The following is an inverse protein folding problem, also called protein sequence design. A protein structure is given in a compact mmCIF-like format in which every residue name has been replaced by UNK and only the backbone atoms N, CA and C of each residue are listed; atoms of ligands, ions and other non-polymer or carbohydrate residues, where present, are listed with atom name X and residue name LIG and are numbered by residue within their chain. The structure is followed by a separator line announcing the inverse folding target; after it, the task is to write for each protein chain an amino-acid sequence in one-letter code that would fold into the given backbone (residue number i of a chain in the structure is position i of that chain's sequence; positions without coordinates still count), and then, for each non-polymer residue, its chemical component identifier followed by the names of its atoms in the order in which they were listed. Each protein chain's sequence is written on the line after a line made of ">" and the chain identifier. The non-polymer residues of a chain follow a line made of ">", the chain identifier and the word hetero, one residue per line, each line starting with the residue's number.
data_IF_835285546301
#
_entry.id   IF_835285546301
#
_cell.length_a   1.000
_cell.length_b   1.000
_cell.length_c   1.000
_cell.angle_alpha   90.00
_cell.angle_beta   90.00
_cell.angle_gamma   90.00
#
_symmetry.space_group_name_H-M   'P 1'
#
loop_
_entity.id
_entity.type
_entity.pdbx_description
1 polymer ?
#
# COMPACT_ATOMS: atom_id res chain seq x y z
N UNK A 1 -0.44 6.43 18.60
CA UNK A 1 -2.00 5.75 17.65
C UNK A 1 -1.59 4.50 17.32
N UNK A 2 -2.85 3.46 16.36
CA UNK A 2 -2.42 2.43 15.75
C UNK A 2 -2.27 2.94 13.70
N UNK A 3 -1.78 2.44 13.53
CA UNK A 3 -2.23 2.84 12.16
C UNK A 3 -1.96 1.55 11.48
N UNK A 4 -2.62 0.85 10.72
CA UNK A 4 -3.24 -0.18 9.55
C UNK A 4 -2.48 -0.15 8.58
N UNK A 5 -2.05 -0.65 7.74
CA UNK A 5 -1.79 -1.01 6.30
C UNK A 5 -1.68 -1.88 5.55
N UNK A 6 -1.84 -2.40 4.19
CA UNK A 6 -1.19 -3.57 3.55
C UNK A 6 -1.09 -3.58 2.26
N UNK A 7 -0.47 -4.41 1.70
CA UNK A 7 0.47 -4.19 0.40
C UNK A 7 -0.35 -5.28 0.13
N UNK A 8 -0.46 -5.64 -1.25
CA UNK A 8 -1.19 -6.92 -1.93
C UNK A 8 0.08 -7.02 -2.57
N UNK A 9 0.41 -8.66 -2.72
CA UNK A 9 1.24 -9.31 -3.46
C UNK A 9 1.33 -9.76 -4.83
N UNK A 10 1.82 -8.35 -5.25
CA UNK A 10 1.41 -8.32 -6.93
C UNK A 10 2.60 -7.98 -7.93
N UNK A 11 3.36 -8.69 -7.14
CA UNK A 11 4.76 -8.29 -8.17
C UNK A 11 5.92 -7.36 -7.52
N UNK A 12 7.04 -6.76 -8.45
CA UNK A 12 8.29 -6.53 -7.84
C UNK A 12 7.60 -4.69 -7.27
N UNK A 13 8.18 -4.72 -5.88
CA UNK A 13 8.29 -2.95 -5.58
C UNK A 13 9.21 -1.85 -6.56
N UNK A 14 8.54 -0.72 -6.90
CA UNK A 14 8.80 -0.07 -7.83
C UNK A 14 8.89 1.52 -7.49
N UNK A 15 9.61 2.73 -7.85
CA UNK A 15 9.29 4.06 -7.47
C UNK A 15 7.75 4.68 -7.35
N UNK A 16 6.95 4.23 -7.66
CA UNK A 16 5.35 4.58 -7.62
C UNK A 16 5.00 3.92 -6.31
N UNK A 17 5.31 2.54 -6.04
CA UNK A 17 5.00 1.59 -4.45
C UNK A 17 5.93 2.96 -3.63
N UNK A 18 7.21 3.13 -3.86
CA UNK A 18 7.70 3.63 -2.72
C UNK A 18 7.45 4.97 -2.29
N UNK A 19 6.88 6.08 -3.28
CA UNK A 19 7.08 7.30 -3.36
C UNK A 19 5.38 7.43 -2.97
N UNK A 20 4.53 6.31 -3.42
CA UNK A 20 3.21 6.03 -3.22
C UNK A 20 2.79 5.86 -1.61
N UNK A 21 3.47 5.22 -0.83
CA UNK A 21 2.80 4.33 0.29
C UNK A 21 4.31 4.41 1.27
N UNK A 22 5.32 3.32 0.78
CA UNK A 22 6.31 3.04 1.55
C UNK A 22 7.46 3.95 2.42
N UNK A 23 7.25 4.96 1.96
CA UNK A 23 8.26 6.25 2.14
C UNK A 23 7.43 6.92 3.70
N UNK A 24 5.62 7.02 3.20
CA UNK A 24 5.17 7.31 4.80
C UNK A 24 4.99 6.29 5.46
N UNK A 25 4.88 5.19 5.58
CA UNK A 25 4.82 3.95 6.70
C UNK A 25 6.23 4.06 7.37
N UNK A 26 7.71 4.32 6.90
CA UNK A 26 8.43 4.39 7.43
C UNK A 26 8.75 5.74 8.21
N UNK A 27 7.91 6.68 7.70
CA UNK A 27 7.61 7.79 8.85
C UNK A 27 6.99 7.76 9.89
N UNK A 28 5.93 6.88 9.73
CA UNK A 28 5.13 7.05 10.88
C UNK A 28 5.72 5.39 11.81
N UNK A 29 6.37 4.91 11.37
CA UNK A 29 7.15 3.58 12.31
C UNK A 29 7.99 4.55 12.80
N UNK A 30 8.88 5.63 12.25
CA UNK A 30 9.52 6.60 13.20
C UNK A 30 8.80 7.67 13.97
N UNK A 31 7.74 8.17 13.47
CA UNK A 31 6.90 9.03 14.64
C UNK A 31 6.24 8.34 15.90
N UNK A 32 6.50 6.82 16.49
CA UNK A 32 6.07 6.41 17.72
C UNK A 32 5.32 5.58 17.40
N UNK A 33 4.52 5.28 15.89
CA UNK A 33 3.10 4.73 15.96
C UNK A 33 3.19 3.18 16.40
N UNK A 34 1.88 2.74 16.67
CA UNK A 34 2.24 1.22 16.88
C UNK A 34 1.82 1.58 15.05
N UNK A 35 2.66 0.49 14.17
CA UNK A 35 2.23 0.30 12.82
C UNK A 35 1.61 -1.48 12.97
N UNK A 36 0.86 -2.04 12.22
CA UNK A 36 0.24 -2.96 11.68
C UNK A 36 0.64 -3.15 10.40
N UNK A 37 1.25 -3.52 9.56
CA UNK A 37 1.52 -3.88 8.16
C UNK A 37 1.31 -5.38 7.86
N UNK A 38 0.44 -5.35 6.73
CA UNK A 38 0.00 -7.43 6.48
C UNK A 38 0.25 -6.69 4.87
N UNK A 39 0.73 -8.03 4.59
CA UNK A 39 1.06 -8.81 3.25
C UNK A 39 -0.41 -9.48 2.73
N UNK A 40 -1.19 -8.62 1.74
CA UNK A 40 -2.37 -9.20 1.39
C UNK A 40 -2.96 -10.31 0.64
N UNK A 41 -1.79 -11.35 1.15
CA UNK A 41 -1.93 -12.42 0.34
C UNK A 41 -2.99 -13.19 0.34
N UNK A 42 -4.34 -13.51 0.83
CA UNK A 42 -5.92 -13.57 0.75
C UNK A 42 -6.42 -12.70 -0.52
N UNK A 43 -5.82 -11.43 -0.78
CA UNK A 43 -6.62 -10.70 -1.83
C UNK A 43 -5.60 -10.92 -3.21
N UNK A 44 -4.49 -11.22 -3.07
CA UNK A 44 -3.58 -11.40 -4.39
C UNK A 44 -3.79 -12.75 -4.50
N UNK A 45 -4.90 -13.93 -4.12
CA UNK A 45 -5.66 -15.13 -4.45
C UNK A 45 -6.80 -14.46 -5.91
N UNK A 46 -7.23 -13.65 -5.69
CA UNK A 46 -8.40 -12.99 -6.68
C UNK A 46 -7.81 -12.96 -8.30
N UNK A 47 -6.24 -12.95 -8.16
CA UNK A 47 -5.40 -12.52 -9.88
C UNK A 47 -4.22 -13.95 -9.76
N UNK A 48 -3.64 -13.96 -8.45
CA UNK A 48 -2.02 -15.10 -8.38
C UNK A 48 -2.79 -16.25 -8.07
N UNK A 49 -3.08 -17.42 -8.98
CA UNK A 49 -3.73 -18.69 -9.12
C UNK A 49 -2.47 -19.90 -9.05
N UNK A 50 -1.21 -19.47 -9.05
CA UNK A 50 -0.11 -20.31 -9.17
C UNK A 50 0.21 -20.29 -7.43
N UNK A 51 0.24 -21.38 -7.22
CA UNK A 51 0.75 -21.54 -5.83
C UNK A 51 2.10 -21.01 -5.19
N UNK A 52 2.93 -21.74 -5.96
CA UNK A 52 4.71 -21.30 -5.53
C UNK A 52 5.03 -19.79 -6.39
N UNK A 53 4.41 -19.15 -6.97
CA UNK A 53 4.42 -17.64 -7.55
C UNK A 53 3.67 -16.81 -6.19
N UNK A 54 2.48 -16.93 -5.72
CA UNK A 54 1.90 -16.72 -4.78
C UNK A 54 2.95 -16.59 -3.39
N UNK A 55 3.80 -17.90 -2.93
CA UNK A 55 4.99 -18.04 -1.83
C UNK A 55 5.75 -16.97 -2.60
N UNK A 56 6.06 -17.18 -3.36
CA UNK A 56 7.27 -16.20 -4.21
C UNK A 56 7.07 -14.35 -3.56
N UNK A 57 6.11 -14.00 -4.49
CA UNK A 57 5.26 -12.82 -4.10
C UNK A 57 5.40 -12.43 -3.01
N UNK A 58 4.50 -13.58 -1.87
CA UNK A 58 4.84 -13.18 -0.56
C UNK A 58 5.81 -12.69 0.36
N UNK A 59 6.88 -13.40 0.08
CA UNK A 59 8.04 -13.37 0.44
C UNK A 59 8.91 -12.12 0.03
N UNK A 60 9.16 -11.83 -1.51
CA UNK A 60 9.41 -10.37 -2.14
C UNK A 60 8.86 -9.28 -1.53
N UNK A 61 7.80 -9.12 -1.37
CA UNK A 61 6.74 -7.66 -0.59
C UNK A 61 7.63 -8.05 1.19
N UNK A 62 7.84 -9.09 1.82
CA UNK A 62 8.27 -9.01 3.33
C UNK A 62 9.72 -8.28 3.14
N UNK A 63 10.53 -8.76 1.92
CA UNK A 63 12.11 -8.48 1.80
C UNK A 63 12.67 -7.44 1.22
N UNK A 64 11.45 -6.87 0.60
CA UNK A 64 11.44 -5.46 0.06
C UNK A 64 11.21 -4.36 1.38
N UNK A 65 10.35 -5.07 2.05
CA UNK A 65 9.69 -3.72 3.09
C UNK A 65 10.80 -3.85 3.95
N UNK A 66 11.64 -5.23 4.77
CA UNK A 66 12.55 -4.79 5.49
C UNK A 66 13.98 -4.53 4.86
N UNK A 67 14.07 -4.52 3.59
CA UNK A 67 15.27 -3.82 3.33
C UNK A 67 15.54 -2.49 2.86
N UNK A 68 13.72 -1.89 2.22
CA UNK A 68 13.26 -0.30 2.73
C UNK A 68 13.81 0.33 3.98
N UNK A 69 13.87 -0.41 5.05
CA UNK A 69 13.66 0.09 6.36
C UNK A 69 12.45 0.13 7.71
N UNK A 70 11.34 -0.78 7.16
CA UNK A 70 10.59 -1.16 8.08
C UNK A 70 11.61 -2.15 9.16
N UNK A 71 11.44 -1.79 10.35
CA UNK A 71 12.15 -2.62 11.01
C UNK A 71 11.35 -3.54 12.42
N UNK A 72 11.25 -4.64 12.22
CA UNK A 72 10.10 -5.97 12.56
C UNK A 72 10.94 -6.19 14.53
N UNK A 73 12.27 -5.24 14.53
CA UNK A 73 12.75 -5.26 15.92
C UNK A 73 12.34 -4.43 16.99
N UNK A 74 11.49 -3.81 16.19
CA UNK A 74 10.59 -2.13 16.68
C UNK A 74 9.21 -2.44 17.41
N UNK A 75 9.46 -2.90 18.75
CA UNK A 75 7.99 -3.29 19.36
C UNK A 75 6.44 -2.90 18.91
N UNK A 76 6.78 -1.69 18.66
CA UNK A 76 5.51 -0.95 18.01
C UNK A 76 5.27 -1.28 16.55
N UNK A 77 6.20 -2.37 15.83
CA UNK A 77 6.00 -2.87 14.13
C UNK A 77 5.45 -3.99 14.38
N UNK A 78 4.86 -4.40 13.87
CA UNK A 78 4.62 -5.64 13.52
C UNK A 78 4.50 -6.01 11.46
N UNK A 79 4.79 -6.83 11.11
CA UNK A 79 4.68 -7.12 9.29
C UNK A 79 4.53 -8.61 9.59
N UNK A 80 3.07 -9.30 8.84
CA UNK A 80 2.36 -10.19 8.95
C UNK A 80 2.22 -10.62 7.58
N UNK A 81 1.73 -11.74 7.24
CA UNK A 81 0.32 -12.18 6.56
C UNK A 81 -0.99 -12.11 6.83
N UNK A 82 -1.42 -11.74 5.98
CA UNK A 82 -3.05 -12.00 6.39
C UNK A 82 -3.45 -12.61 6.12
N UNK A 83 -3.05 -13.97 6.31
CA UNK A 83 -3.63 -15.21 6.05
C UNK A 83 -3.35 -15.92 7.02
N UNK A 84 -2.25 -15.57 7.81
CA UNK A 84 -1.75 -16.05 9.24
C UNK A 84 -2.77 -15.81 10.31
N UNK A 85 -3.63 -14.54 10.18
CA UNK A 85 -4.57 -14.11 10.82
C UNK A 85 -5.80 -14.82 10.24
N UNK A 86 -6.07 -15.49 11.13
CA UNK A 86 -7.48 -16.75 10.97
C UNK A 86 -8.63 -15.63 11.26
N UNK A 87 -8.73 -15.18 11.93
CA UNK A 87 -9.61 -14.00 13.02
C UNK A 87 -10.35 -12.78 12.04
N UNK A 88 -9.84 -12.47 10.93
CA UNK A 88 -9.61 -12.16 9.58
C UNK A 88 -11.20 -12.31 9.17
N UNK A 89 -11.12 -14.05 8.79
CA UNK A 89 -11.72 -14.42 7.82
C UNK A 89 -13.70 -14.71 8.52
N UNK A 90 -13.01 -15.00 9.88
CA UNK A 90 -14.30 -15.19 10.52
C UNK A 90 -15.29 -14.16 10.72
N UNK A 91 -14.24 -12.63 11.23
CA UNK A 91 -14.80 -11.50 10.58
C UNK A 91 -15.36 -11.54 9.81
N UNK A 92 -14.97 -11.30 8.54
CA UNK A 92 -15.64 -11.29 7.26
C UNK A 92 -17.03 -12.00 6.92
N UNK A 93 -16.93 -13.09 7.71
CA UNK A 93 -18.08 -13.72 7.55
C UNK A 93 -19.43 -13.12 8.59
N UNK A 94 -18.63 -12.28 9.40
CA UNK A 94 -19.86 -11.81 10.65
C UNK A 94 -20.10 -10.35 9.81
N UNK A 95 -19.27 -9.91 9.01
CA UNK A 95 -19.59 -8.46 8.43
C UNK A 95 -20.59 -9.08 7.17
N UNK A 96 -20.38 -9.81 6.24
CA UNK A 96 -21.02 -10.28 5.18
C UNK A 96 -22.28 -10.72 5.99
N UNK A 97 -22.81 -11.01 7.02
CA UNK A 97 -23.81 -11.31 7.27
C UNK A 97 -24.91 -10.22 7.52
N UNK A 98 -24.23 -9.02 7.36
CA UNK A 98 -25.05 -7.48 7.76
C UNK A 98 -24.85 -6.70 6.47
N UNK A 99 -24.00 -7.15 5.32
CA UNK A 99 -23.43 -6.39 4.20
C UNK A 99 -24.78 -6.25 3.28
N UNK A 100 -24.98 -5.26 2.84
CA UNK A 100 -26.46 -5.24 1.70
C UNK A 100 -25.48 -5.99 0.10
N UNK A 101 -26.27 -6.80 -0.49
CA UNK A 101 -25.66 -7.12 -1.86
C UNK A 101 -25.79 -5.79 -2.52
N UNK A 102 -26.02 -4.93 -2.47
CA UNK A 102 -26.21 -3.70 -3.61
C UNK A 102 -25.24 -2.43 -3.56
N UNK A 103 -24.39 -2.88 -1.76
CA UNK A 103 -23.02 -2.42 -1.71
C UNK A 103 -22.26 -2.62 -2.62
N UNK A 104 -22.23 -3.79 -2.50
CA UNK A 104 -21.00 -4.64 -3.08
C UNK A 104 -21.09 -4.76 -4.67
N UNK A 105 -22.28 -4.33 -5.28
CA UNK A 105 -22.82 -4.43 -6.51
C UNK A 105 -21.80 -2.86 -7.48
N UNK A 106 -22.20 -2.03 -5.92
CA UNK A 106 -21.35 -0.60 -6.23
C UNK A 106 -20.14 0.04 -6.10
N UNK A 107 -19.16 -1.54 -5.77
CA UNK A 107 -17.84 -0.96 -5.59
C UNK A 107 -17.47 -1.05 -6.97
N UNK A 108 -16.47 0.01 -7.17
CA UNK A 108 -15.75 0.03 -8.58
C UNK A 108 -15.20 -0.75 -9.14
N UNK A 109 -14.54 -1.31 -8.44
CA UNK A 109 -13.58 -2.18 -9.07
C UNK A 109 -14.73 -3.83 -9.88
N UNK A 110 -15.50 -3.93 -8.97
CA UNK A 110 -16.49 -5.06 -9.24
C UNK A 110 -17.23 -4.70 -10.92
N UNK A 111 -17.55 -3.13 -10.95
CA UNK A 111 -17.74 -2.92 -12.24
C UNK A 111 -17.50 -2.58 -13.18
N UNK A 112 -15.63 -1.93 -12.84
CA UNK A 112 -14.44 -1.95 -14.05
C UNK A 112 -14.18 -3.81 -14.29
N UNK A 113 -14.43 -4.31 -13.40
CA UNK A 113 -14.08 -5.91 -13.84
C UNK A 113 -15.13 -6.31 -15.07
N UNK A 114 -16.84 -6.38 -14.66
CA UNK A 114 -17.44 -6.30 -15.21
C UNK A 114 -17.34 -6.03 -16.26
N UNK A 115 -17.26 -4.51 -16.55
CA UNK A 115 -17.12 -3.78 -17.46
C UNK A 115 -16.10 -4.33 -18.79
N UNK A 116 -15.10 -5.43 -18.08
CA UNK A 116 -14.21 -5.42 -19.11
C UNK A 116 -14.30 -7.11 -19.51
N UNK A 117 -15.44 -8.08 -19.31
CA UNK A 117 -15.96 -9.15 -19.58
C UNK A 117 -15.54 -10.47 -18.93
N UNK A 118 -14.89 -9.72 -17.89
CA UNK A 118 -14.42 -10.18 -16.64
C UNK A 118 -15.60 -11.62 -15.53
N UNK A 119 -15.76 -12.50 -15.84
CA UNK A 119 -16.43 -13.12 -15.39
C UNK A 119 -16.19 -13.11 -13.76
N UNK A 120 -17.31 -12.70 -13.23
CA UNK A 120 -17.18 -12.21 -11.52
C UNK A 120 -17.51 -13.23 -10.89
N UNK A 121 -15.61 -13.63 -10.12
CA UNK A 121 -15.96 -15.21 -9.06
C UNK A 121 -16.92 -14.57 -7.82
N UNK A 122 -17.14 -15.07 -6.67
CA UNK A 122 -17.51 -15.03 -5.25
C UNK A 122 -16.42 -14.21 -4.51
N UNK A 123 -15.13 -14.48 -4.80
CA UNK A 123 -14.24 -13.79 -4.17
C UNK A 123 -14.54 -12.38 -4.67
N UNK A 124 -13.64 -12.26 -5.42
CA UNK A 124 -14.10 -10.70 -6.87
C UNK A 124 -15.01 -10.29 -6.39
N UNK A 125 -16.62 -10.40 -5.92
CA UNK A 125 -17.59 -9.71 -5.72
C UNK A 125 -17.59 -9.67 -3.50
N UNK A 126 -17.28 -9.92 -3.05
CA UNK A 126 -16.92 -10.00 -1.68
C UNK A 126 -15.75 -9.52 -1.27
N UNK A 127 -14.37 -9.51 -1.79
CA UNK A 127 -13.44 -8.63 -1.59
C UNK A 127 -13.35 -7.10 -1.08
N UNK A 128 -14.25 -6.87 -0.78
CA UNK A 128 -14.42 -5.66 0.12
C UNK A 128 -14.86 -5.42 1.51
N UNK A 129 -15.88 -6.98 1.48
CA UNK A 129 -15.80 -7.60 3.04
C UNK A 129 -15.02 -7.87 3.86
N UNK A 130 -13.65 -8.39 2.90
CA UNK A 130 -12.47 -9.09 3.05
C UNK A 130 -11.56 -7.74 3.62
N UNK A 131 -11.70 -6.96 2.87
CA UNK A 131 -11.07 -5.65 3.31
C UNK A 131 -11.29 -4.74 4.15
N UNK A 132 -12.60 -4.97 4.38
CA UNK A 132 -13.50 -4.04 5.95
C UNK A 132 -13.28 -4.93 6.54
N UNK A 133 -13.29 -6.09 6.99
CA UNK A 133 -12.56 -7.36 8.50
C UNK A 133 -10.81 -7.06 8.37
N UNK A 134 -9.99 -6.84 7.24
CA UNK A 134 -8.83 -6.11 7.63
C UNK A 134 -8.62 -5.08 8.31
N UNK A 135 -9.63 -4.11 8.19
CA UNK A 135 -9.37 -2.91 8.36
C UNK A 135 -9.74 -2.62 9.84
N UNK A 136 -11.21 -3.62 10.27
CA UNK A 136 -11.81 -3.10 11.51
C UNK A 136 -11.46 -4.20 12.68
N UNK A 137 -10.63 -5.35 12.45
CA UNK A 137 -10.43 -6.36 13.28
C UNK A 137 -9.33 -5.91 14.02
N UNK A 138 -8.51 -5.00 14.18
CA UNK A 138 -7.13 -4.69 14.65
C UNK A 138 -7.79 -3.30 15.84
N UNK A 139 -8.60 -2.72 15.44
CA UNK A 139 -8.95 -1.41 16.22
C UNK A 139 -8.23 -0.42 16.00
N UNK A 140 -7.92 -0.38 14.78
CA UNK A 140 -7.02 0.71 14.40
C UNK A 140 -7.33 2.61 14.30
N UNK A 141 -6.85 3.24 14.73
CA UNK A 141 -6.98 4.49 14.41
C UNK A 141 -7.20 5.11 13.09
N UNK A 142 -6.07 5.10 12.62
CA UNK A 142 -6.11 5.35 11.26
C UNK A 142 -5.31 4.32 10.10
N UNK A 143 -5.94 4.58 9.15
CA UNK A 143 -5.28 3.86 7.40
C UNK A 143 -4.94 5.02 6.88
N UNK A 144 -3.94 4.80 6.55
CA UNK A 144 -3.10 5.57 5.24
C UNK A 144 -3.71 5.10 3.83
N UNK A 145 -4.57 6.35 3.08
CA UNK A 145 -4.72 5.54 1.96
C UNK A 145 -4.57 6.47 1.05
N UNK A 146 -4.29 6.20 -0.16
CA UNK A 146 -4.52 6.59 -1.36
C UNK A 146 -5.77 7.41 -1.80
N UNK A 147 -6.11 8.49 -2.93
CA UNK A 147 -7.45 8.75 -3.52
C UNK A 147 -8.14 7.64 -3.97
N UNK A 148 -7.54 6.54 -4.72
CA UNK A 148 -8.83 5.58 -5.47
C UNK A 148 -8.90 4.81 -4.61
N UNK A 149 -8.19 4.69 -2.76
CA UNK A 149 -8.62 3.56 -2.27
C UNK A 149 -9.83 4.15 -1.07
N UNK A 150 -10.00 5.33 -1.32
CA UNK A 150 -10.82 6.06 -0.21
C UNK A 150 -12.55 5.36 -0.23
N UNK A 151 -12.68 4.91 -1.37
CA UNK A 151 -14.24 4.08 -1.20
C UNK A 151 -14.25 3.24 -0.48
N UNK A 152 -12.86 2.26 -0.76
CA UNK A 152 -13.11 1.46 -0.08
C UNK A 152 -12.79 1.36 1.40
N UNK A 153 -12.78 2.41 2.31
CA UNK A 153 -12.14 3.06 3.34
C UNK A 153 -13.60 3.04 3.93
N UNK A 154 -15.02 3.94 3.43
CA UNK A 154 -15.79 4.46 3.34
C UNK A 154 -16.73 3.05 3.52
N UNK A 155 -16.46 2.07 2.51
CA UNK A 155 -17.21 0.80 2.42
C UNK A 155 -17.31 -0.16 3.76
N UNK A 156 -15.66 0.24 4.35
CA UNK A 156 -15.19 -0.76 5.70
C UNK A 156 -16.18 0.22 7.04
N UNK A 157 -16.43 1.40 6.88
CA UNK A 157 -16.86 2.30 7.41
C UNK A 157 -18.23 1.94 7.61
N UNK A 158 -19.06 2.24 6.48
CA UNK A 158 -20.24 1.72 6.34
C UNK A 158 -21.04 0.26 6.65
N UNK A 159 -20.01 -0.40 6.35
CA UNK A 159 -20.04 -1.64 7.05
C UNK A 159 -19.99 -1.77 8.94
N UNK A 160 -19.46 -1.57 9.26
CA UNK A 160 -19.06 -1.30 10.74
C UNK A 160 -20.48 -0.57 11.46
N UNK A 161 -20.80 0.50 11.19
CA UNK A 161 -21.87 1.24 11.26
C UNK A 161 -23.00 0.63 11.38
N UNK A 162 -23.05 -0.46 10.58
CA UNK A 162 -24.07 -1.70 10.33
C UNK A 162 -24.27 -2.77 10.82
N UNK A 163 -23.02 -2.80 11.24
CA UNK A 163 -22.94 -3.99 11.91
C UNK A 163 -23.10 -3.32 13.57
N UNK A 164 -22.86 -2.25 14.31
CA UNK A 164 -22.73 -1.57 15.38
C UNK A 164 -23.96 -1.83 15.28
N UNK A 165 -25.14 -1.00 14.81
CA UNK A 165 -26.56 -0.55 14.46
C UNK A 165 -27.76 -1.99 14.58
N UNK A 166 -27.28 -2.42 14.15
CA UNK A 166 -27.38 -4.32 14.46
C UNK A 166 -27.41 -5.03 16.02
N UNK A 167 -26.58 -4.68 16.63
CA UNK A 167 -25.79 -5.61 17.36
C UNK A 167 -25.75 -4.37 18.40
N UNK A 168 -25.87 -3.29 18.26
CA UNK A 168 -26.08 -2.50 19.85
C UNK A 168 -26.90 -1.63 19.84
N UNK A 169 -28.45 -2.10 20.16
CA UNK A 169 -29.40 -1.19 20.12
C UNK A 169 -29.57 0.56 20.58
N UNK A 170 -28.24 0.63 21.14
CA UNK A 170 -27.97 2.41 21.75
C UNK A 170 -27.03 3.12 21.11
N UNK A 171 -26.32 1.91 19.76
CA UNK A 171 -25.48 2.99 19.08
C UNK A 171 -26.23 3.82 18.02
N UNK A 172 -27.33 3.71 17.50
CA UNK A 172 -27.91 4.79 16.85
C UNK A 172 -27.70 6.14 17.54
N UNK A 173 -28.43 5.72 18.49
CA UNK A 173 -28.79 7.41 19.27
C UNK A 173 -27.28 7.90 19.61
N UNK A 174 -25.97 7.12 20.45
CA UNK A 174 -25.27 7.59 20.36
C UNK A 174 -24.37 8.52 19.07
N UNK A 175 -24.46 7.63 18.07
CA UNK A 175 -23.95 8.41 16.54
C UNK A 175 -25.19 9.75 16.12
N UNK A 176 -26.04 9.98 17.21
CA UNK A 176 -27.25 10.93 16.17
C UNK A 176 -26.35 12.02 17.23
N UNK A 177 -25.79 11.98 18.48
CA UNK A 177 -25.49 12.91 19.14
C UNK A 177 -24.18 13.09 18.90
N UNK A 178 -23.12 12.46 18.43
CA UNK A 178 -21.89 12.43 17.95
C UNK A 178 -21.13 13.87 16.96
N UNK A 179 -20.26 14.23 17.15
CA UNK A 179 -19.46 15.34 16.08
C UNK A 179 -19.55 14.53 14.61
N UNK A 180 -18.66 13.53 14.88
CA UNK A 180 -18.03 12.56 13.84
C UNK A 180 -18.57 10.84 13.97
N UNK A 181 -18.73 10.42 13.03
CA UNK A 181 -18.62 9.07 12.97
C UNK A 181 -17.69 7.82 13.88
N UNK A 182 -16.31 8.44 13.67
CA UNK A 182 -15.04 8.28 14.58
C UNK A 182 -14.98 8.14 15.69
N UNK A 183 -16.12 9.01 16.32
CA UNK A 183 -16.45 9.70 17.23
C UNK A 183 -17.01 8.76 18.45
N UNK A 184 -17.85 7.97 17.95
CA UNK A 184 -18.46 7.11 18.71
C UNK A 184 -17.98 5.45 18.90
N UNK A 185 -17.79 5.20 19.81
CA UNK A 185 -17.48 3.82 20.66
C UNK A 185 -18.86 2.63 20.23
N UNK A 186 -18.50 1.92 19.53
CA UNK A 186 -19.55 1.08 18.76
C UNK A 186 -18.61 -0.48 19.32
N UNK A 187 -19.43 -1.66 18.78
CA UNK A 187 -18.61 -3.18 18.85
C UNK A 187 -17.79 -2.81 18.10
N UNK A 188 -17.69 -2.39 16.79
CA UNK A 188 -16.41 -1.99 16.00
C UNK A 188 -16.10 -0.59 15.88
N UNK A 189 -14.49 -0.31 15.82
CA UNK A 189 -14.55 0.92 15.76
C UNK A 189 -13.81 1.70 14.57
N UNK A 190 -14.67 2.64 14.08
CA UNK A 190 -14.27 3.27 12.86
C UNK A 190 -12.92 4.11 12.54
N UNK A 191 -12.25 3.58 11.67
CA UNK A 191 -10.76 4.37 11.73
C UNK A 191 -11.22 5.79 10.76
N UNK A 192 -9.88 6.50 11.17
CA UNK A 192 -9.89 7.79 10.10
C UNK A 192 -9.13 7.12 9.31
N UNK A 193 -9.37 8.13 8.13
CA UNK A 193 -8.84 7.99 6.77
C UNK A 193 -7.28 9.05 7.22
N UNK A 194 -6.42 8.44 7.00
CA UNK A 194 -5.38 9.19 6.45
C UNK A 194 -4.93 9.78 4.67
N UNK A 195 -6.01 10.50 4.41
CA UNK A 195 -5.41 10.69 3.35
C UNK A 195 -3.90 11.35 3.10
N UNK A 196 -3.24 10.29 2.54
CA UNK A 196 -1.79 10.75 2.29
C UNK A 196 -2.18 12.07 1.23
N UNK A 197 -1.34 13.30 1.25
CA UNK A 197 -0.70 14.28 0.75
C UNK A 197 -0.21 13.84 -0.64
N UNK A 198 -1.05 14.01 -1.86
CA UNK A 198 -1.03 13.43 -3.09
C UNK A 198 0.71 13.01 -3.32
N UNK A 199 1.11 12.51 -2.79
CA UNK A 199 2.44 12.75 -3.82
C UNK A 199 1.95 12.28 -5.56
N UNK A 200 2.20 13.68 -5.84
CA UNK A 200 1.97 13.36 -7.24
C UNK A 200 2.14 12.89 -8.26
N UNK A 201 0.78 11.32 -8.63
CA UNK A 201 1.22 10.47 -9.29
C UNK A 201 2.68 10.25 -9.65
N UNK A 202 3.70 9.13 -9.07
CA UNK A 202 4.46 8.81 -9.82
C UNK A 202 5.21 8.62 -11.42
N UNK A 203 5.54 9.38 -12.07
CA UNK A 203 5.27 9.36 -13.81
C UNK A 203 6.11 8.28 -13.88
N UNK A 204 5.74 7.25 -14.91
CA UNK A 204 6.86 6.12 -15.41
C UNK A 204 7.86 6.69 -16.72
N UNK A 205 8.20 5.36 -17.60
CA UNK A 205 9.52 6.19 -18.31
C UNK A 205 8.80 6.32 -19.43
N UNK A 206 7.34 6.35 -19.86
CA UNK A 206 6.53 6.83 -20.92
C UNK A 206 5.83 8.11 -20.70
N UNK A 207 6.03 8.80 -19.49
CA UNK A 207 5.48 10.00 -18.91
C UNK A 207 4.05 9.90 -18.09
N UNK A 208 3.33 8.40 -18.55
CA UNK A 208 1.93 8.40 -17.74
C UNK A 208 2.13 7.76 -16.54
N UNK A 209 0.89 7.83 -15.81
CA UNK A 209 1.74 7.29 -14.60
C UNK A 209 1.95 5.82 -14.05
N UNK A 210 2.81 5.84 -13.55
CA UNK A 210 3.92 4.81 -13.29
C UNK A 210 2.99 3.07 -13.05
N UNK A 211 3.03 2.02 -13.64
CA UNK A 211 2.31 1.12 -13.49
C UNK A 211 2.51 -0.23 -13.90
N UNK A 212 2.37 -1.19 -13.06
CA UNK A 212 3.15 -2.50 -13.52
C UNK A 212 1.82 -3.19 -14.95
N UNK A 213 0.94 -2.36 -15.10
CA UNK A 213 -0.02 -2.83 -15.86
C UNK A 213 0.53 -2.15 -17.53
N UNK A 214 1.24 -0.98 -17.57
CA UNK A 214 1.68 -0.30 -18.59
C UNK A 214 3.04 -0.68 -18.95
N UNK A 215 3.70 -1.02 -18.13
CA UNK A 215 5.03 -1.84 -18.08
C UNK A 215 6.20 -0.78 -18.47
N UNK A 216 5.65 0.65 -17.64
CA UNK A 216 6.35 1.82 -17.59
C UNK A 216 7.02 1.87 -16.17
N UNK A 217 7.05 0.85 -15.38
CA UNK A 217 8.10 0.98 -14.11
C UNK A 217 9.43 1.03 -14.08
N UNK A 218 10.07 1.65 -12.84
CA UNK A 218 11.53 1.27 -12.08
C UNK A 218 11.09 0.71 -11.41
N UNK A 219 11.63 -0.28 -11.14
CA UNK A 219 11.81 -1.60 -9.98
C UNK A 219 13.09 -1.23 -9.02
N UNK A 220 12.74 -1.30 -7.66
CA UNK A 220 13.93 -1.11 -6.41
C UNK A 220 14.93 -1.95 -6.59
N UNK A 221 14.46 -2.85 -6.92
CA UNK A 221 15.87 -3.94 -6.51
C UNK A 221 16.05 -5.14 -7.60
N UNK A 222 15.78 -4.51 -9.21
CA UNK A 222 16.28 -5.09 -10.43
C UNK A 222 17.97 -5.30 -10.22
N UNK A 223 18.35 -5.67 -11.28
CA UNK A 223 19.80 -5.92 -11.82
C UNK A 223 20.51 -4.36 -11.97
N UNK A 224 21.33 -3.86 -11.38
CA UNK A 224 22.08 -2.75 -11.60
C UNK A 224 21.66 -2.07 -12.82
N UNK A 225 22.44 -3.10 -13.78
CA UNK A 225 22.69 -2.88 -15.50
C UNK A 225 20.80 -2.49 -16.13
N UNK A 226 20.50 -3.36 -16.49
CA UNK A 226 19.49 -3.17 -16.73
C UNK A 226 18.32 -1.94 -15.92
N UNK A 227 18.49 -1.96 -14.97
CA UNK A 227 18.15 -0.76 -14.35
C UNK A 227 18.41 0.55 -14.57
N UNK A 228 19.74 0.71 -14.28
CA UNK A 228 20.06 1.95 -14.74
C UNK A 228 19.91 2.14 -16.75
N UNK A 229 19.83 1.13 -17.40
CA UNK A 229 19.42 1.01 -18.69
C UNK A 229 18.06 1.02 -18.71
N UNK A 230 17.17 1.44 -18.06
CA UNK A 230 15.73 0.93 -17.67
C UNK A 230 15.54 3.18 -17.83
N UNK A 231 16.55 3.57 -17.05
CA UNK A 231 15.83 5.38 -16.40
C UNK A 231 16.97 5.82 -17.97
N UNK A 232 17.80 5.13 -18.46
CA UNK A 232 18.14 6.00 -19.68
C UNK A 232 17.61 5.65 -20.67
N UNK A 233 16.54 5.01 -20.94
CA UNK A 233 15.42 4.77 -21.40
C UNK A 233 14.05 5.47 -21.44
N UNK A 234 13.93 6.46 -20.55
CA UNK A 234 13.26 7.37 -20.29
C UNK A 234 12.68 8.14 -21.31
N UNK A 235 11.99 8.28 -21.57
CA UNK A 235 11.10 9.19 -22.69
C UNK A 235 11.42 10.79 -22.84
N UNK A 236 11.88 11.41 -23.89
CA UNK A 236 12.46 12.68 -24.11
C UNK A 236 12.04 12.82 -25.13
N UNK A 237 11.83 14.23 -25.13
CA UNK A 237 11.63 15.28 -26.68
C UNK A 237 12.74 14.91 -27.78
N UNK A 238 13.00 15.89 -29.42
CA UNK A 238 14.23 15.54 -29.65
C UNK A 238 14.93 17.06 -29.43
N UNK A 239 14.65 17.77 -28.54
CA UNK A 239 15.68 19.20 -28.28
C UNK A 239 16.66 18.68 -28.09
N UNK A 240 17.51 19.82 -29.04
CA UNK A 240 18.93 19.67 -29.45
C UNK A 240 19.76 20.26 -27.84
N UNK A 241 21.15 19.75 -28.18
CA UNK A 241 21.67 19.96 -26.55
C UNK A 241 21.47 21.27 -25.96
N UNK A 242 22.06 21.91 -27.26
CA UNK A 242 22.23 23.67 -26.72
C UNK A 242 20.93 24.21 -26.76
N UNK A 243 19.60 23.80 -26.94
CA UNK A 243 18.07 24.45 -26.49
C UNK A 243 18.07 24.55 -25.40
N UNK A 244 17.36 25.74 -24.63
CA UNK A 244 16.44 25.27 -23.46
C UNK A 244 15.39 23.88 -23.39
N UNK A 245 14.97 23.37 -22.39
CA UNK A 245 14.30 22.02 -22.27
C UNK A 245 13.00 22.67 -21.53
N UNK A 246 12.27 21.71 -21.52
CA UNK A 246 10.90 22.03 -20.49
C UNK A 246 10.96 21.00 -20.05
N UNK A 247 10.52 21.62 -18.90
CA UNK A 247 10.88 21.13 -17.33
C UNK A 247 9.03 20.54 -17.42
N UNK A 248 8.24 20.35 -18.17
CA UNK A 248 7.69 19.30 -18.36
C UNK A 248 7.45 17.94 -18.87
N UNK A 249 8.76 17.64 -18.23
CA UNK A 249 9.29 16.17 -19.30
C UNK A 249 9.07 14.60 -17.99
N UNK A 250 9.00 13.65 -18.12
CA UNK A 250 9.23 12.59 -17.19
C UNK A 250 10.61 12.55 -16.14
N UNK A 251 11.76 13.05 -17.08
CA UNK A 251 13.05 12.88 -16.26
C UNK A 251 13.02 13.91 -15.09
N UNK A 252 12.78 15.18 -15.88
CA UNK A 252 12.65 16.44 -14.71
C UNK A 252 11.88 16.01 -13.39
N UNK A 253 9.98 15.51 -13.73
CA UNK A 253 9.63 15.19 -12.58
C UNK A 253 10.10 13.82 -11.63
N UNK A 254 11.01 12.74 -12.44
CA UNK A 254 11.35 11.63 -11.27
C UNK A 254 12.81 12.76 -10.50
N UNK A 255 13.04 13.70 -11.51
CA UNK A 255 14.45 14.07 -10.59
C UNK A 255 13.94 15.04 -9.22
N UNK A 256 12.94 15.35 -9.33
CA UNK A 256 12.16 16.12 -7.90
C UNK A 256 12.08 15.08 -6.74
N UNK A 257 11.82 13.54 -7.43
CA UNK A 257 11.95 13.02 -5.73
C UNK A 257 13.17 13.12 -5.17
N UNK A 258 14.03 13.01 -5.69
CA UNK A 258 15.51 12.41 -5.50
C UNK A 258 16.10 13.56 -5.38
N UNK A 259 16.82 14.87 -6.07
CA UNK A 259 17.48 15.77 -5.80
C UNK A 259 16.95 16.84 -4.50
N UNK A 260 17.83 16.98 -3.69
CA UNK A 260 17.96 18.25 -3.17
C UNK A 260 17.36 19.63 -3.63
N UNK A 261 16.42 20.45 -2.72
CA UNK A 261 16.31 21.67 -3.01
C UNK A 261 17.09 22.64 -4.00
N UNK A 262 18.38 22.98 -3.55
CA UNK A 262 19.32 23.19 -4.38
C UNK A 262 19.73 22.68 -5.13
N UNK A 263 19.81 21.58 -5.37
CA UNK A 263 20.44 20.65 -6.81
C UNK A 263 19.51 20.94 -7.75
N UNK A 264 17.55 20.91 -7.43
CA UNK A 264 16.63 20.88 -8.30
C UNK A 264 16.87 21.86 -8.72
N UNK A 265 17.28 23.58 -8.02
CA UNK A 265 17.32 24.84 -8.33
C UNK A 265 18.55 24.68 -9.65
N UNK A 266 19.64 24.18 -9.39
CA UNK A 266 20.91 23.88 -10.37
C UNK A 266 19.91 23.19 -11.55
N UNK A 267 19.33 22.41 -11.69
CA UNK A 267 18.48 21.70 -13.00
C UNK A 267 17.73 22.50 -13.54
N UNK A 268 17.08 23.19 -12.59
CA UNK A 268 16.25 23.78 -13.65
C UNK A 268 16.36 25.27 -14.06
N UNK A 269 17.23 25.78 -13.45
CA UNK A 269 18.42 26.74 -14.12
C UNK A 269 19.12 26.11 -15.22
N UNK A 270 19.53 24.75 -15.50
CA UNK A 270 20.36 24.67 -16.71
C UNK A 270 19.01 23.85 -17.72
N UNK A 271 17.56 23.74 -17.77
CA UNK A 271 17.30 23.27 -17.87
C UNK A 271 16.31 24.41 -19.16
N UNK A 272 16.28 25.60 -18.25
CA UNK A 272 16.20 26.87 -19.02
C UNK A 272 16.91 27.15 -19.65
N UNK A 273 18.46 27.52 -19.37
CA UNK A 273 19.52 27.72 -20.62
C UNK A 273 20.35 27.08 -21.17
N UNK A 274 19.79 25.54 -21.34
CA UNK A 274 20.42 24.79 -22.44
C UNK A 274 21.65 24.27 -22.39
N UNK A 275 22.39 23.53 -23.45
CA UNK A 275 23.71 23.28 -23.35
C UNK A 275 23.99 22.04 -22.60
N UNK A 276 23.16 21.13 -22.26
CA UNK A 276 22.99 19.78 -21.95
C UNK A 276 22.09 19.04 -22.20
N UNK A 277 22.91 17.68 -22.53
CA UNK A 277 21.41 16.72 -23.43
C UNK A 277 20.95 15.70 -22.22
N UNK A 278 19.86 15.77 -22.60
CA UNK A 278 18.82 14.99 -21.74
C UNK A 278 19.73 13.76 -21.12
N UNK A 279 20.63 12.98 -21.63
CA UNK A 279 21.33 11.93 -21.61
C UNK A 279 22.06 12.10 -19.94
N UNK A 280 22.83 13.68 -20.27
CA UNK A 280 23.40 13.98 -18.71
C UNK A 280 22.43 14.03 -17.47
N UNK A 281 20.47 14.45 -17.73
CA UNK A 281 20.21 14.74 -16.87
C UNK A 281 19.55 13.08 -16.08
N UNK A 282 19.36 12.20 -17.24
CA UNK A 282 19.41 10.43 -16.98
C UNK A 282 20.16 10.32 -16.20
N UNK A 283 21.39 10.38 -16.80
CA UNK A 283 22.10 9.95 -15.79
C UNK A 283 22.71 9.99 -14.31
N UNK A 284 22.72 11.85 -13.98
CA UNK A 284 22.36 11.94 -13.04
C UNK A 284 21.13 11.21 -11.93
N UNK A 285 20.15 11.05 -12.42
CA UNK A 285 19.40 10.09 -12.27
C UNK A 285 19.31 9.13 -11.88
N UNK A 286 20.11 7.96 -12.45
CA UNK A 286 20.51 7.25 -12.01
C UNK A 286 21.33 7.31 -11.06
N UNK A 287 22.01 7.92 -10.93
CA UNK A 287 22.82 7.80 -9.82
C UNK A 287 21.99 8.59 -8.39
N UNK A 288 21.17 9.33 -7.87
CA UNK A 288 20.59 9.49 -6.91
C UNK A 288 19.75 8.60 -6.66
N UNK A 289 19.25 7.76 -7.96
CA UNK A 289 18.71 6.28 -7.38
C UNK A 289 19.74 5.02 -6.68
N UNK A 290 20.84 5.09 -7.32
CA UNK A 290 21.65 3.98 -6.41
C UNK A 290 22.16 4.72 -5.53
N UNK A 291 22.64 6.19 -5.24
CA UNK A 291 22.21 6.49 -3.95
C UNK A 291 21.55 6.48 -3.02
N UNK A 292 20.59 6.39 -3.05
CA UNK A 292 19.31 6.50 -2.17
C UNK A 292 18.75 5.17 -2.29
N UNK A 293 18.41 4.02 -2.84
CA UNK A 293 18.28 2.62 -3.06
C UNK A 293 19.80 1.60 -2.68
N UNK A 294 20.89 2.20 -2.90
CA UNK A 294 21.85 1.37 -3.16
C UNK A 294 22.18 0.41 -1.70
N UNK A 295 21.81 1.17 -0.41
CA UNK A 295 22.41 -0.07 0.89
C UNK A 295 20.65 -0.79 1.45
N UNK A 296 19.29 -0.06 0.55
CA UNK A 296 18.42 -1.07 0.41
C UNK A 296 18.36 -2.08 -0.26
N UNK A 297 19.34 -2.08 -1.53
CA UNK A 297 19.74 -3.31 -2.35
C UNK A 297 20.62 -4.41 -1.68
N UNK A 298 21.28 -3.70 -0.97
CA UNK A 298 22.44 -4.52 -0.62
C UNK A 298 21.72 -5.48 0.82
N UNK A 299 21.09 -4.76 1.47
CA UNK A 299 20.08 -5.43 2.79
C UNK A 299 19.38 -6.46 2.58
N UNK A 300 18.54 -5.99 0.71
CA UNK A 300 17.59 -7.43 0.13
C UNK A 300 18.57 -8.84 -0.02
N UNK A 301 19.38 -8.32 -0.55
CA UNK A 301 20.40 -9.34 -1.27
C UNK A 301 20.87 -10.18 0.43
N UNK A 302 21.60 -9.43 1.11
CA UNK A 302 22.15 -10.07 2.64
C UNK A 302 20.58 -11.01 3.09
N UNK A 303 18.94 -10.48 3.49
CA UNK A 303 17.78 -10.67 3.61
C UNK A 303 17.33 -12.66 2.95
N UNK A 304 17.77 -12.35 1.42
CA UNK A 304 17.60 -13.16 0.74
C UNK A 304 18.59 -14.74 1.12
N UNK A 305 19.73 -14.73 1.62
CA UNK A 305 20.56 -16.05 2.33
C UNK A 305 19.62 -16.28 3.11
N UNK A 306 18.62 -15.87 3.99
CA UNK A 306 18.64 -16.55 5.23
C UNK A 306 16.94 -16.01 5.23
N UNK A 307 16.20 -17.15 4.52
CA UNK A 307 15.11 -17.07 4.60
C UNK A 307 14.33 -17.44 5.82
N UNK A 308 15.01 -18.11 6.51
CA UNK A 308 14.60 -18.31 7.87
C UNK A 308 13.80 -17.01 8.70
N UNK A 309 15.11 -16.20 9.16
CA UNK A 309 15.18 -14.98 9.50
C UNK A 309 13.94 -13.88 9.18
N UNK A 310 13.53 -14.29 7.84
CA UNK A 310 12.31 -13.80 6.82
C UNK A 310 10.60 -14.09 8.11
N UNK A 311 10.71 -15.53 7.95
CA UNK A 311 9.81 -16.37 7.95
C UNK A 311 9.64 -16.15 9.98
N UNK A 312 10.60 -15.87 10.98
CA UNK A 312 10.69 -16.17 12.17
C UNK A 312 10.07 -14.60 12.21
N UNK A 313 10.38 -13.46 11.20
CA UNK A 313 9.94 -11.98 11.55
C UNK A 313 8.21 -11.82 11.21
N UNK A 314 8.12 -12.64 10.33
CA UNK A 314 6.24 -12.99 9.91
C UNK A 314 5.49 -13.39 10.64
N UNK A 315 6.22 -14.43 11.46
CA UNK A 315 5.44 -15.24 12.35
C UNK A 315 5.25 -14.42 13.75
N UNK A 316 6.35 -13.77 14.43
CA UNK A 316 6.37 -13.04 15.19
C UNK A 316 5.12 -11.55 14.94
N UNK A 317 5.24 -11.08 14.18
CA UNK A 317 4.19 -10.14 13.49
C UNK A 317 2.82 -10.62 13.74
N UNK A 318 2.82 -11.46 12.91
CA UNK A 318 1.55 -12.54 12.91
C UNK A 318 1.08 -12.75 14.91
N UNK A 319 1.68 -13.23 15.33
CA UNK A 319 1.69 -13.45 16.68
C UNK A 319 1.10 -11.84 17.76
N UNK A 320 1.69 -10.65 17.46
CA UNK A 320 1.32 -9.46 17.65
C UNK A 320 0.10 -8.94 17.29
N UNK A 321 -0.18 -9.23 16.20
CA UNK A 321 -1.60 -8.95 15.07
C UNK A 321 -2.52 -9.50 15.91
N UNK A 322 -2.30 -10.82 15.94
CA UNK A 322 -3.37 -11.91 16.51
C UNK A 322 -3.95 -11.60 17.53
N UNK A 323 -3.32 -10.92 18.66
CA UNK A 323 -3.67 -10.87 19.99
C UNK A 323 -4.47 -9.88 19.59
N UNK A 324 -4.27 -8.53 19.01
CA UNK A 324 -5.48 -7.28 18.55
C UNK A 324 -6.51 -8.07 18.53
N UNK A 325 -6.43 -9.05 17.11
CA UNK A 325 -7.45 -9.39 16.06
C UNK A 325 -8.53 -10.34 17.13
N UNK A 326 -7.70 -11.06 18.05
CA UNK A 326 -8.41 -11.99 18.93
C UNK A 326 -9.49 -11.13 19.95
N UNK A 327 -9.29 -9.90 20.43
CA UNK A 327 -10.17 -9.06 21.39
C UNK A 327 -11.21 -8.74 20.54
N UNK A 328 -10.90 -8.17 19.50
CA UNK A 328 -11.92 -7.20 18.70
C UNK A 328 -12.86 -8.42 18.37
N UNK A 329 -12.48 -9.71 17.61
CA UNK A 329 -13.14 -10.41 17.35
C UNK A 329 -14.38 -11.18 18.54
N UNK A 330 -13.54 -11.60 19.60
CA UNK A 330 -14.09 -11.74 20.77
C UNK A 330 -15.23 -10.61 21.14
N UNK A 331 -15.51 -9.27 20.84
CA UNK A 331 -16.16 -8.37 21.19
C UNK A 331 -17.12 -8.49 20.49
N UNK A 332 -17.17 -8.70 18.91
CA UNK A 332 -18.15 -9.30 17.72
C UNK A 332 -19.07 -10.51 17.81
N UNK A 333 -17.99 -11.76 18.34
CA UNK A 333 -18.86 -12.29 18.65
C UNK A 333 -19.54 -12.68 19.96
N UNK A 334 -19.09 -12.05 21.05
CA UNK A 334 -20.38 -11.54 21.97
C UNK A 334 -21.82 -11.33 21.60
N UNK A 335 -21.09 -9.68 20.66
CA UNK A 335 -22.38 -9.58 20.36
C UNK A 335 -23.74 -9.81 19.26
N UNK A 336 -22.83 -10.77 18.71
CA UNK A 336 -23.76 -11.36 18.17
C UNK A 336 -24.68 -12.31 18.60
N UNK A 337 -24.05 -13.28 19.76
CA UNK A 337 -24.41 -14.44 20.19
C UNK A 337 -23.95 -15.40 20.30
N UNK A 338 -22.83 -15.70 19.93
CA UNK A 338 -22.17 -16.69 19.41
C UNK A 338 -21.35 -17.51 20.70
N UNK A 339 -20.59 -16.56 21.16
CA UNK A 339 -20.25 -17.01 22.85
C UNK A 339 -20.46 -15.56 23.82
#
# INVERSE_FOLDING_TARGET
>A
MRVLSGIQSSGKVHLGNYFGAIAQFLELQNSGNECLIFIADLHALTTVRDADKLRELTRDVALDYMALGLDPTNPNVALFRQSDIAEVTELMWLLMAVTPMAMLENAHSYKDKIAKGIAPEAGLFTYPVLMAADILVYDSDEVPVGKDQQQHLEIARDIAVKFNATFDPKYISKLNEAKGREDVHGILKLPRARIQKATESVVGVDGEKMSKSYGNTIDLFGEDKPTQKRIMGIKTDSTPVEAPKDTNTPVHDLLKLFASAEEMAEIDKSFREGGKGYGHYKQRLAELFFERFGAARQKRKELEKDPKAVEDVLAKGAEQARERARIVLDRARRAVGIR
#
